data_IF_382467008486
#
_entry.id   IF_382467008486
#
_cell.length_a   1.000
_cell.length_b   1.000
_cell.length_c   1.000
_cell.angle_alpha   90.00
_cell.angle_beta   90.00
_cell.angle_gamma   90.00
#
_symmetry.space_group_name_H-M   'P 1'
#
loop_
_entity.id
_entity.type
_entity.pdbx_description
1 polymer ?
#
# COMPACT_ATOMS: atom_id res chain seq x y z
N UNK A 1 -70.42 55.50 35.45
CA UNK A 1 -69.97 57.05 34.98
C UNK A 1 -68.34 56.31 34.10
N UNK A 2 -68.31 55.03 33.74
CA UNK A 2 -68.26 55.62 31.60
C UNK A 2 -67.36 55.24 31.52
N UNK A 3 -66.63 54.40 30.76
CA UNK A 3 -65.98 53.59 29.86
C UNK A 3 -64.22 54.51 29.00
N UNK A 4 -64.01 53.24 29.13
CA UNK A 4 -63.25 53.42 27.79
C UNK A 4 -62.62 51.35 27.72
N UNK A 5 -63.48 51.14 26.96
CA UNK A 5 -63.00 49.81 26.07
C UNK A 5 -62.01 50.29 25.01
N UNK A 6 -60.41 49.91 25.35
CA UNK A 6 -60.16 50.72 23.85
C UNK A 6 -58.90 49.67 24.23
N UNK A 7 -58.13 48.36 23.13
CA UNK A 7 -56.64 48.31 23.10
C UNK A 7 -56.09 47.19 22.96
N UNK A 8 -56.10 45.79 22.80
CA UNK A 8 -54.88 45.17 22.03
C UNK A 8 -54.27 44.35 23.28
N UNK A 9 -54.45 43.14 23.36
CA UNK A 9 -53.80 42.03 22.83
C UNK A 9 -52.84 42.51 22.71
N UNK A 10 -51.30 41.22 22.29
CA UNK A 10 -50.26 41.57 21.61
C UNK A 10 -49.13 41.85 21.94
N UNK A 11 -48.68 41.77 23.22
CA UNK A 11 -47.42 41.65 23.49
C UNK A 11 -46.43 40.24 23.70
N UNK A 12 -46.95 39.30 23.34
CA UNK A 12 -46.02 38.25 23.98
C UNK A 12 -45.17 38.14 23.24
N UNK A 13 -43.84 38.95 23.45
CA UNK A 13 -42.64 38.73 23.06
C UNK A 13 -41.98 37.68 23.44
N UNK A 14 -42.24 36.44 22.97
CA UNK A 14 -41.93 35.09 23.26
C UNK A 14 -40.80 34.99 22.56
N UNK A 15 -39.26 35.64 22.54
CA UNK A 15 -37.87 35.81 22.19
C UNK A 15 -37.69 34.12 22.15
N UNK A 16 -38.23 33.06 21.14
CA UNK A 16 -37.44 32.14 20.82
C UNK A 16 -36.15 32.63 20.00
N UNK A 17 -34.85 32.39 21.27
CA UNK A 17 -33.86 32.61 20.52
C UNK A 17 -33.54 31.09 19.52
N UNK A 18 -33.87 31.58 18.65
CA UNK A 18 -33.38 29.94 17.59
C UNK A 18 -31.17 30.00 18.06
N UNK A 19 -31.67 29.06 18.76
CA UNK A 19 -30.24 28.41 18.41
C UNK A 19 -30.39 27.94 17.33
N UNK A 20 -29.11 28.08 16.15
CA UNK A 20 -29.28 27.58 15.64
C UNK A 20 -28.21 26.14 15.96
N UNK A 21 -28.74 24.96 15.78
CA UNK A 21 -27.38 24.30 15.75
C UNK A 21 -25.91 24.41 15.16
N UNK A 22 -24.97 24.90 15.40
CA UNK A 22 -24.04 25.43 13.74
C UNK A 22 -23.69 23.81 14.17
N UNK A 23 -23.56 23.69 12.76
CA UNK A 23 -23.03 22.25 12.34
C UNK A 23 -21.12 22.65 12.44
N UNK A 24 -21.10 21.94 13.48
CA UNK A 24 -19.46 21.60 13.96
C UNK A 24 -19.44 20.76 13.26
N UNK A 25 -18.67 21.05 12.15
CA UNK A 25 -18.12 19.96 11.44
C UNK A 25 -17.18 19.54 11.72
N UNK A 26 -16.92 18.76 12.96
CA UNK A 26 -15.34 18.20 14.18
C UNK A 26 -14.64 17.52 13.25
N UNK A 27 -13.66 18.21 12.31
CA UNK A 27 -12.30 17.68 11.44
C UNK A 27 -12.09 16.89 12.45
N UNK A 28 -11.78 15.48 12.13
CA UNK A 28 -11.03 14.76 12.89
C UNK A 28 -9.34 14.95 13.09
N UNK A 29 -9.05 15.03 13.90
CA UNK A 29 -7.96 15.97 14.07
C UNK A 29 -6.46 15.04 13.54
N UNK A 30 -5.81 15.62 12.95
CA UNK A 30 -4.22 15.43 12.58
C UNK A 30 -3.95 14.52 13.68
N UNK A 31 -3.56 13.56 13.93
CA UNK A 31 -2.82 13.15 15.18
C UNK A 31 -1.26 13.25 14.50
N UNK A 32 -1.11 12.98 13.72
CA UNK A 32 0.51 12.17 13.00
C UNK A 32 1.10 13.34 12.11
N UNK A 33 2.83 13.29 11.91
CA UNK A 33 2.86 13.71 11.37
C UNK A 33 3.56 13.35 9.80
N UNK A 34 3.25 12.28 9.65
CA UNK A 34 2.93 11.19 8.34
C UNK A 34 2.09 11.97 7.33
N UNK A 35 2.31 11.96 6.09
CA UNK A 35 1.49 12.29 5.00
C UNK A 35 1.60 11.94 4.09
N UNK A 36 0.28 12.00 3.05
CA UNK A 36 0.95 11.21 2.03
C UNK A 36 2.47 11.85 0.69
N UNK A 37 2.01 13.16 0.66
CA UNK A 37 3.10 14.22 -0.14
C UNK A 37 4.10 13.52 0.86
N UNK A 38 4.79 13.46 1.80
CA UNK A 38 5.99 13.14 2.26
C UNK A 38 6.46 11.74 2.24
N UNK A 39 5.58 10.82 2.76
CA UNK A 39 6.12 9.38 3.45
C UNK A 39 5.94 8.82 2.71
N UNK A 40 4.09 8.83 2.76
CA UNK A 40 3.55 7.41 2.24
C UNK A 40 3.04 6.75 0.63
N UNK A 41 2.89 8.09 -0.35
CA UNK A 41 3.27 7.75 -1.11
C UNK A 41 4.78 7.23 -1.85
N UNK A 42 5.70 7.45 -1.44
CA UNK A 42 6.90 6.58 -1.49
C UNK A 42 7.11 5.08 -0.99
N UNK A 43 6.39 4.62 -0.12
CA UNK A 43 5.61 3.35 0.20
C UNK A 43 5.21 2.68 -1.02
N UNK A 44 3.74 3.68 -1.30
CA UNK A 44 3.09 3.00 -2.25
C UNK A 44 3.61 2.61 -3.54
N UNK A 45 4.69 4.12 -4.11
CA UNK A 45 5.08 3.80 -5.31
C UNK A 45 5.72 2.53 -5.13
N UNK A 46 6.86 2.20 -4.72
CA UNK A 46 7.86 0.79 -4.20
C UNK A 46 6.82 -0.48 -3.75
N UNK A 47 6.23 -0.53 -3.40
CA UNK A 47 5.18 -1.65 -2.70
C UNK A 47 3.83 -2.07 -3.41
N UNK A 48 3.18 -0.91 -3.50
CA UNK A 48 1.76 -1.30 -4.18
C UNK A 48 1.45 -1.10 -5.60
N UNK A 49 2.14 0.08 -6.10
CA UNK A 49 1.39 0.59 -7.04
C UNK A 49 1.90 -0.29 -8.43
N UNK A 50 3.21 -1.63 -8.28
CA UNK A 50 3.22 -2.69 -9.11
C UNK A 50 1.90 -2.98 -9.48
N UNK A 51 1.07 -3.71 -8.62
CA UNK A 51 -0.23 -4.13 -8.77
C UNK A 51 -1.94 -3.12 -8.62
N UNK A 52 -1.76 -2.03 -8.12
CA UNK A 52 -2.49 -1.38 -7.99
C UNK A 52 -2.38 -0.34 -8.64
N UNK A 53 -2.39 0.24 -9.50
CA UNK A 53 -2.57 1.04 -10.87
C UNK A 53 -3.66 0.36 -12.05
N UNK A 54 -3.82 1.24 -12.93
CA UNK A 54 -4.44 1.28 -13.96
C UNK A 54 -4.26 0.49 -14.90
N UNK A 55 -5.18 -0.93 -14.86
CA UNK A 55 -4.56 -1.82 -15.99
C UNK A 55 -3.57 -2.91 -15.76
N UNK A 56 -3.85 -2.61 -14.04
CA UNK A 56 -2.68 -3.37 -12.81
C UNK A 56 -3.37 -5.01 -12.73
N UNK A 57 -2.79 -5.43 -12.08
CA UNK A 57 -3.75 -6.67 -11.64
C UNK A 57 -4.54 -6.76 -10.75
N UNK A 58 -4.36 -5.73 -9.77
CA UNK A 58 -5.60 -5.43 -8.74
C UNK A 58 -6.66 -4.65 -9.09
N UNK A 59 -7.93 -4.57 -8.54
CA UNK A 59 -9.22 -3.66 -9.48
C UNK A 59 -9.22 -2.26 -8.82
N UNK A 60 -8.27 -1.87 -7.90
CA UNK A 60 -8.27 -0.70 -7.46
C UNK A 60 -6.67 -0.09 -7.67
N UNK A 61 -6.80 0.86 -8.00
CA UNK A 61 -5.42 1.64 -8.23
C UNK A 61 -4.90 2.97 -7.05
N UNK A 62 -4.28 2.66 -6.83
CA UNK A 62 -3.25 3.89 -5.73
C UNK A 62 -2.43 4.34 -5.90
N UNK A 63 -2.64 5.78 -7.13
CA UNK A 63 -1.50 6.33 -8.07
C UNK A 63 -1.72 7.53 -7.28
N UNK A 64 -2.29 7.87 -6.62
CA UNK A 64 -2.73 9.58 -6.20
C UNK A 64 -3.44 9.21 -4.83
N UNK A 65 -3.03 10.15 -4.10
CA UNK A 65 -3.99 10.19 -2.56
C UNK A 65 -5.55 10.06 -2.63
N UNK A 66 -5.98 11.25 -3.90
CA UNK A 66 -7.14 10.66 -4.32
C UNK A 66 -8.25 9.36 -4.12
N UNK A 67 -7.24 8.29 -4.97
CA UNK A 67 -7.49 6.97 -5.04
C UNK A 67 -6.96 6.58 -3.51
N UNK A 68 -6.32 6.60 -3.32
CA UNK A 68 -5.81 5.67 -1.90
C UNK A 68 -6.53 6.19 -0.38
N UNK A 69 -7.13 7.12 -0.42
CA UNK A 69 -7.48 8.14 0.65
C UNK A 69 -8.74 6.94 1.33
N UNK A 70 -9.85 6.56 0.16
CA UNK A 70 -11.16 6.11 0.15
C UNK A 70 -10.69 4.81 0.83
N UNK A 71 -9.53 3.98 0.71
CA UNK A 71 -9.34 2.59 1.19
C UNK A 71 -8.19 2.62 2.26
N UNK A 72 -8.06 3.87 2.85
CA UNK A 72 -6.91 3.80 4.01
C UNK A 72 -7.15 2.50 4.97
N UNK A 73 -8.19 2.63 5.36
CA UNK A 73 -8.82 1.43 6.84
C UNK A 73 -8.79 0.07 5.78
N UNK A 74 -8.97 0.02 4.70
CA UNK A 74 -8.95 -1.20 4.28
C UNK A 74 -7.56 -1.78 3.99
N UNK A 75 -6.85 -0.86 3.67
CA UNK A 75 -5.19 -1.21 3.41
C UNK A 75 -4.32 -0.93 4.64
N UNK A 76 -4.69 -0.46 5.80
CA UNK A 76 -4.21 -0.70 7.32
C UNK A 76 -4.48 -2.27 7.35
N UNK A 77 -5.51 -2.68 7.57
CA UNK A 77 -5.79 -3.85 8.14
C UNK A 77 -5.06 -4.93 6.88
N UNK A 78 -5.30 -4.81 5.43
CA UNK A 78 -4.62 -6.12 4.56
C UNK A 78 -2.89 -5.62 4.92
N UNK A 79 -2.33 -4.37 5.22
CA UNK A 79 -0.57 -4.37 5.81
C UNK A 79 -1.17 -5.26 6.96
N UNK A 80 -1.50 -4.86 8.28
CA UNK A 80 -1.29 -5.49 9.12
C UNK A 80 -1.49 -7.24 9.44
N UNK A 81 -2.50 -7.26 8.71
CA UNK A 81 -2.95 -8.84 8.84
C UNK A 81 -1.73 -9.92 7.56
N UNK A 82 -0.91 -8.96 6.75
CA UNK A 82 0.37 -9.30 6.22
C UNK A 82 -0.76 -10.23 4.79
N UNK A 83 -1.82 -9.74 4.54
CA UNK A 83 -2.34 -10.30 3.11
C UNK A 83 -1.86 -8.89 2.08
N UNK A 84 -1.65 -8.08 2.42
CA UNK A 84 -0.87 -6.70 1.08
C UNK A 84 0.48 -6.96 1.71
N UNK A 85 1.31 -6.86 0.57
CA UNK A 85 1.46 -7.10 -0.68
C UNK A 85 1.39 -9.17 -0.43
N UNK A 86 0.73 -9.37 -1.46
CA UNK A 86 0.82 -11.17 -1.70
C UNK A 86 2.56 -11.64 -2.01
N UNK A 87 3.02 -11.93 -0.63
CA UNK A 87 4.59 -12.42 -1.11
C UNK A 87 4.13 -13.59 -0.59
N UNK A 88 4.60 -14.61 -1.42
CA UNK A 88 4.29 -16.61 -0.83
C UNK A 88 5.67 -17.06 0.19
N UNK A 89 7.05 -15.67 -0.10
CA UNK A 89 8.58 -16.10 0.25
C UNK A 89 8.52 -15.78 2.02
N UNK A 90 8.92 -17.15 2.40
CA UNK A 90 8.54 -17.14 3.86
C UNK A 90 10.12 -16.39 4.16
N UNK A 91 9.72 -15.12 5.20
CA UNK A 91 10.87 -14.18 5.83
C UNK A 91 11.97 -15.44 6.08
N UNK A 92 13.77 -14.51 6.09
CA UNK A 92 14.43 -15.19 6.85
C UNK A 92 14.78 -16.45 6.31
N UNK A 93 14.42 -16.56 4.85
CA UNK A 93 15.01 -17.89 4.13
C UNK A 93 16.02 -17.56 3.10
N UNK A 94 16.20 -16.61 3.00
CA UNK A 94 17.33 -15.40 2.23
C UNK A 94 16.74 -14.27 1.70
N UNK A 95 17.43 -13.29 0.76
CA UNK A 95 17.28 -12.33 0.33
C UNK A 95 16.30 -12.10 -1.06
N UNK A 96 15.73 -11.84 -1.43
CA UNK A 96 15.15 -12.47 -2.80
C UNK A 96 15.13 -10.81 -3.88
N UNK A 97 15.82 -10.53 -4.68
CA UNK A 97 16.03 -9.40 -5.49
C UNK A 97 14.56 -8.31 -5.99
N UNK A 98 13.61 -9.51 -6.01
CA UNK A 98 12.43 -9.22 -6.43
C UNK A 98 11.41 -8.69 -4.82
N UNK A 99 12.29 -8.49 -3.71
CA UNK A 99 11.25 -9.04 -2.49
C UNK A 99 10.58 -7.34 -2.30
N UNK A 100 8.84 -7.42 -2.62
CA UNK A 100 7.75 -6.25 -2.53
C UNK A 100 7.06 -6.72 -1.16
N UNK A 101 7.70 -7.36 -0.38
CA UNK A 101 7.08 -7.03 0.96
C UNK A 101 7.43 -5.80 1.71
N UNK A 102 6.38 -5.59 2.53
CA UNK A 102 6.59 -4.33 3.45
C UNK A 102 7.47 -4.75 4.90
N UNK A 103 8.50 -4.16 5.16
CA UNK A 103 9.37 -4.04 6.64
C UNK A 103 8.19 -4.02 7.77
N UNK A 104 8.79 -3.78 8.75
CA UNK A 104 7.98 -3.76 10.09
C UNK A 104 7.63 -2.29 10.09
N UNK A 105 8.65 -1.43 9.84
CA UNK A 105 8.66 0.21 10.44
C UNK A 105 7.68 0.49 8.49
N UNK A 106 7.27 -0.05 7.83
CA UNK A 106 6.46 0.59 6.40
C UNK A 106 5.55 0.23 7.19
N UNK A 107 5.21 -1.06 7.61
CA UNK A 107 3.77 -1.21 7.62
C UNK A 107 3.06 -0.19 9.44
N UNK A 108 4.03 0.70 10.04
CA UNK A 108 3.74 0.89 10.97
C UNK A 108 3.72 2.30 10.65
N UNK A 109 4.51 2.78 9.46
CA UNK A 109 4.07 4.27 9.05
C UNK A 109 2.80 4.29 8.40
N UNK A 110 2.24 2.94 7.63
CA UNK A 110 0.71 3.34 7.07
C UNK A 110 -0.31 3.07 8.19
N UNK A 111 -0.02 2.53 9.15
CA UNK A 111 -1.16 2.05 10.20
C UNK A 111 -1.45 3.78 10.93
N UNK A 112 -0.07 4.02 11.47
CA UNK A 112 0.05 5.37 12.03
C UNK A 112 -0.55 6.59 10.91
N UNK A 113 -0.02 6.62 9.92
CA UNK A 113 -1.07 7.53 8.75
C UNK A 113 -2.38 7.32 8.98
N UNK A 114 -2.76 6.09 9.00
CA UNK A 114 -4.16 6.29 8.87
C UNK A 114 -4.92 6.51 10.19
N UNK A 115 -4.73 5.84 11.39
CA UNK A 115 -4.32 6.02 12.27
C UNK A 115 -5.05 7.44 12.79
N UNK A 116 -4.19 8.50 12.73
CA UNK A 116 -4.22 10.03 12.24
C UNK A 116 -4.96 10.59 11.34
N UNK A 117 -5.56 10.19 10.71
CA UNK A 117 -6.80 10.78 9.92
C UNK A 117 -6.17 10.43 8.68
N UNK A 118 -5.01 9.89 7.93
CA UNK A 118 -4.92 9.79 6.53
C UNK A 118 -4.44 11.27 5.87
N UNK A 119 -3.74 12.10 6.38
CA UNK A 119 -3.13 13.74 5.77
C UNK A 119 -2.81 13.41 4.44
N UNK A 120 -3.15 14.29 3.63
CA UNK A 120 -2.44 14.74 1.77
C UNK A 120 -0.91 15.11 2.61
N UNK A 121 -0.76 16.11 2.94
CA UNK A 121 0.10 17.15 3.26
C UNK A 121 0.64 18.20 1.81
N UNK A 122 1.49 18.52 2.39
CA UNK A 122 2.21 19.92 1.00
C UNK A 122 2.52 19.15 0.19
N UNK A 123 1.22 19.53 -1.14
CA UNK A 123 2.21 19.17 -2.10
C UNK A 123 3.31 19.41 -2.93
N UNK A 124 4.38 20.75 -2.57
CA UNK A 124 5.39 20.81 -2.70
C UNK A 124 6.61 19.63 -2.31
N UNK A 125 5.71 18.93 -1.25
CA UNK A 125 6.67 17.30 -1.21
C UNK A 125 6.57 16.13 -1.83
N UNK A 126 5.52 15.98 -2.63
CA UNK A 126 5.31 15.41 -3.43
C UNK A 126 6.24 15.20 -4.66
N UNK A 127 6.95 14.19 -4.28
CA UNK A 127 8.08 13.74 -5.43
C UNK A 127 7.77 12.86 -6.48
N UNK A 128 7.92 13.49 -8.09
CA UNK A 128 7.66 12.95 -9.34
C UNK A 128 7.50 11.32 -9.06
N UNK A 129 6.30 11.07 -9.57
CA UNK A 129 6.58 9.40 -9.75
C UNK A 129 7.13 9.01 -10.57
N UNK A 130 8.62 7.89 -10.34
CA UNK A 130 9.41 7.16 -10.78
C UNK A 130 8.91 5.61 -10.18
N UNK A 131 8.02 5.51 -11.61
CA UNK A 131 7.53 3.80 -11.62
C UNK A 131 8.78 3.19 -12.04
N UNK A 132 9.89 2.35 -11.13
CA UNK A 132 10.53 1.86 -11.49
C UNK A 132 9.69 0.56 -10.91
N UNK A 133 9.15 -0.05 -11.43
CA UNK A 133 8.98 -1.82 -11.39
C UNK A 133 10.37 -2.68 -11.16
N UNK A 134 10.50 -2.92 -9.87
CA UNK A 134 11.64 -4.28 -10.44
C UNK A 134 11.80 -4.89 -11.53
N UNK A 135 11.69 -5.09 -13.64
CA UNK A 135 11.40 -5.25 -13.90
C UNK A 135 11.59 -7.18 -13.51
N UNK A 136 10.73 -7.89 -13.19
CA UNK A 136 10.88 -9.27 -12.75
C UNK A 136 12.06 -10.07 -14.21
N UNK A 137 12.52 -9.63 -15.30
CA UNK A 137 13.64 -9.70 -15.77
C UNK A 137 14.79 -9.39 -15.91
N UNK A 138 14.98 -7.28 -14.88
CA UNK A 138 16.42 -6.78 -15.38
C UNK A 138 17.16 -7.23 -14.40
N UNK A 139 17.39 -8.61 -13.39
CA UNK A 139 18.32 -9.21 -13.04
C UNK A 139 18.50 -10.43 -12.99
N UNK A 140 18.94 -10.86 -14.65
CA UNK A 140 19.25 -12.43 -14.76
C UNK A 140 20.76 -12.30 -14.75
N UNK A 141 21.33 -12.76 -14.03
CA UNK A 141 22.73 -12.86 -14.59
C UNK A 141 22.89 -13.47 -15.58
N UNK A 142 24.37 -12.98 -16.21
CA UNK A 142 24.91 -14.00 -17.14
C UNK A 142 25.28 -14.77 -17.11
N UNK A 143 25.19 -15.72 -17.64
CA UNK A 143 25.46 -17.41 -17.78
C UNK A 143 24.25 -18.70 -18.45
N UNK A 144 24.93 -19.76 -17.87
CA UNK A 144 23.70 -20.58 -18.78
C UNK A 144 22.64 -20.97 -17.93
N UNK A 145 21.42 -21.23 -18.51
CA UNK A 145 20.29 -21.61 -17.82
C UNK A 145 19.99 -23.58 -17.43
N UNK A 146 20.44 -24.05 -16.71
CA UNK A 146 19.91 -25.82 -16.27
C UNK A 146 18.73 -25.38 -15.75
N UNK A 147 18.12 -26.28 -16.58
CA UNK A 147 16.59 -27.11 -15.85
C UNK A 147 16.99 -27.91 -15.26
N UNK A 148 16.33 -27.91 -13.57
CA UNK A 148 16.67 -28.72 -13.16
C UNK A 148 15.48 -29.64 -12.60
N UNK A 149 15.97 -31.21 -13.11
CA UNK A 149 14.58 -32.26 -12.86
C UNK A 149 15.28 -33.17 -11.37
N UNK A 150 13.91 -33.63 -10.85
CA UNK A 150 14.09 -34.08 -9.57
C UNK A 150 14.90 -35.44 -10.21
N UNK A 151 15.47 -35.73 -8.85
CA UNK A 151 17.08 -36.89 -8.87
C UNK A 151 18.21 -36.37 -10.02
N UNK A 152 18.15 -35.03 -10.48
CA UNK A 152 19.45 -35.17 -11.55
C UNK A 152 20.66 -35.22 -10.48
N UNK A 153 21.57 -36.12 -11.57
CA UNK A 153 22.93 -35.62 -10.78
C UNK A 153 23.61 -34.55 -11.55
N UNK A 154 24.41 -33.75 -11.36
CA UNK A 154 25.32 -32.86 -11.82
C UNK A 154 26.75 -33.51 -12.46
N UNK A 155 27.33 -33.44 -13.49
CA UNK A 155 28.61 -34.24 -13.77
C UNK A 155 29.48 -33.03 -13.32
N UNK A 156 29.37 -32.06 -13.10
CA UNK A 156 30.34 -31.33 -12.01
C UNK A 156 29.86 -30.41 -11.02
N UNK A 157 30.53 -29.74 -10.34
CA UNK A 157 30.43 -28.41 -9.02
C UNK A 157 30.13 -27.70 -10.05
N UNK A 158 29.17 -26.55 -9.65
CA UNK A 158 28.49 -25.62 -10.39
C UNK A 158 27.76 -24.35 -9.09
N UNK A 159 28.14 -23.28 -9.28
CA UNK A 159 27.49 -22.49 -8.79
C UNK A 159 26.78 -21.72 -9.01
N UNK A 160 25.31 -21.60 -8.09
CA UNK A 160 24.30 -21.24 -8.67
C UNK A 160 24.30 -19.45 -8.11
N UNK A 161 24.07 -18.96 -9.24
CA UNK A 161 24.11 -16.93 -9.41
C UNK A 161 22.37 -16.71 -9.29
N UNK A 162 21.54 -17.36 -9.52
CA UNK A 162 20.52 -16.95 -9.13
C UNK A 162 19.28 -18.15 -9.47
N UNK A 163 18.28 -18.01 -8.56
CA UNK A 163 17.48 -19.61 -9.09
C UNK A 163 16.01 -18.66 -9.12
N UNK A 164 15.32 -18.98 -10.44
CA UNK A 164 13.84 -18.56 -10.23
C UNK A 164 12.47 -19.41 -10.51
N UNK A 165 12.15 -19.27 -9.41
CA UNK A 165 10.82 -20.45 -9.48
C UNK A 165 9.57 -19.42 -10.63
N UNK A 166 9.90 -20.35 -11.52
CA UNK A 166 7.74 -19.97 -12.55
C UNK A 166 6.79 -20.85 -12.08
N UNK A 167 5.93 -20.25 -11.81
CA UNK A 167 5.22 -19.81 -12.25
C UNK A 167 3.42 -18.85 -11.93
N UNK A 168 2.87 -18.31 -12.43
CA UNK A 168 1.59 -17.70 -11.68
C UNK A 168 0.75 -18.72 -11.47
N UNK A 169 0.00 -18.44 -10.33
CA UNK A 169 -1.30 -19.29 -10.01
C UNK A 169 -1.15 -20.41 -9.22
N UNK A 170 -0.23 -21.39 -8.82
CA UNK A 170 -0.32 -22.35 -7.56
C UNK A 170 1.12 -23.01 -7.31
N UNK A 171 1.67 -22.35 -6.45
CA UNK A 171 3.02 -22.98 -5.41
C UNK A 171 2.67 -24.29 -5.18
N UNK A 172 2.26 -25.56 -5.53
CA UNK A 172 2.33 -26.56 -4.49
C UNK A 172 2.51 -28.29 -5.70
N UNK A 173 2.29 -27.88 -6.64
CA UNK A 173 1.87 -29.36 -7.06
C UNK A 173 2.76 -29.38 -8.49
N UNK A 174 3.82 -29.67 -9.15
CA UNK A 174 4.07 -29.98 -10.06
C UNK A 174 5.05 -29.36 -11.18
N UNK A 175 5.62 -28.12 -10.49
CA UNK A 175 6.56 -27.11 -11.42
C UNK A 175 8.10 -27.74 -11.13
N UNK A 176 8.94 -28.01 -12.34
CA UNK A 176 9.76 -28.40 -12.45
C UNK A 176 10.95 -27.10 -12.04
N UNK A 177 11.51 -26.76 -11.07
CA UNK A 177 12.54 -25.73 -11.01
C UNK A 177 13.48 -24.94 -12.19
N UNK A 178 13.48 -24.30 -12.22
CA UNK A 178 14.76 -23.81 -13.50
C UNK A 178 15.97 -22.71 -12.90
N UNK A 179 17.15 -23.23 -12.87
CA UNK A 179 18.30 -22.46 -12.94
C UNK A 179 19.26 -21.51 -13.46
N UNK A 180 19.15 -20.42 -13.31
CA UNK A 180 19.93 -19.65 -14.02
C UNK A 180 21.45 -19.33 -13.50
N UNK A 181 22.50 -19.00 -14.72
CA UNK A 181 23.68 -18.47 -14.27
C UNK A 181 24.85 -19.79 -13.31
N UNK A 182 24.76 -20.91 -14.14
CA UNK A 182 25.81 -22.12 -13.89
C UNK A 182 26.84 -21.31 -14.06
N UNK A 183 28.02 -20.79 -13.12
CA UNK A 183 29.56 -20.78 -13.49
C UNK A 183 30.06 -21.80 -13.09
N UNK A 184 31.59 -22.18 -13.87
CA UNK A 184 32.19 -23.71 -13.26
C UNK A 184 33.02 -22.93 -11.92
N UNK A 185 32.64 -23.52 -11.02
CA UNK A 185 33.48 -23.82 -9.45
C UNK A 185 35.10 -22.53 -9.57
N UNK A 186 35.40 -22.11 -9.30
CA UNK A 186 36.73 -21.72 -9.23
C UNK A 186 37.59 -22.88 -8.34
N UNK A 187 38.33 -23.55 -8.66
CA UNK A 187 39.48 -24.57 -7.61
C UNK A 187 39.75 -23.60 -6.70
#
# INVERSE_FOLDING_TARGET
>A
MTERFFNLLLQGGLSILLLTPALLFAHDPVSTNLSWTREISRIFEKRCQSCHREGGAAPMAFRTFADAKPWAVAIKEAVLTRQMPPWPAAKGFGEFSNDFSLTQEEIVRIAEWVEGGAPEGDPIYLKPRNFSSPALSANVPAGETLALRPGQTLAAPVTILALRVDRPGKLWTASTPLVWGLQPSPR
#
